data_IF_939275337377
#
_entry.id   IF_939275337377
#
_cell.length_a   1.000
_cell.length_b   1.000
_cell.length_c   1.000
_cell.angle_alpha   90.00
_cell.angle_beta   90.00
_cell.angle_gamma   90.00
#
_symmetry.space_group_name_H-M   'P 1'
#
loop_
_entity.id
_entity.type
_entity.pdbx_description
1 polymer ?
#
# COMPACT_ATOMS: atom_id res chain seq x y z
N UNK A 1 13.22 23.28 0.93
CA UNK A 1 13.18 21.98 0.06
C UNK A 1 11.80 21.36 0.01
N UNK A 2 10.94 22.15 -0.68
CA UNK A 2 9.38 21.80 -0.30
C UNK A 2 9.18 20.83 -2.00
N UNK A 3 8.98 19.48 -2.08
CA UNK A 3 8.80 19.07 -3.87
C UNK A 3 7.66 18.30 -3.85
N UNK A 4 6.66 18.80 -4.07
CA UNK A 4 4.95 18.39 -3.80
C UNK A 4 4.94 18.20 -5.04
N UNK A 5 5.45 17.51 -6.16
CA UNK A 5 5.23 17.63 -7.64
C UNK A 5 3.92 16.44 -8.12
N UNK A 6 3.24 16.07 -7.35
CA UNK A 6 2.61 14.91 -7.77
C UNK A 6 1.38 14.28 -6.64
N UNK A 7 0.95 14.41 -6.06
CA UNK A 7 0.90 14.43 -4.19
C UNK A 7 -0.77 13.95 -4.78
N UNK A 8 -1.29 14.13 -5.67
CA UNK A 8 -3.14 14.01 -4.98
C UNK A 8 -3.88 12.47 -5.36
N UNK A 9 -3.19 11.71 -6.59
CA UNK A 9 -3.53 10.82 -6.76
C UNK A 9 -2.61 9.26 -6.17
N UNK A 10 -1.79 9.58 -7.32
CA UNK A 10 -0.77 8.64 -6.92
C UNK A 10 -0.28 8.49 -5.51
N UNK A 11 -0.46 9.35 -4.37
CA UNK A 11 -0.10 9.32 -3.10
C UNK A 11 -1.08 8.22 -2.37
N UNK A 12 -2.04 7.97 -2.47
CA UNK A 12 -3.08 7.04 -2.15
C UNK A 12 -2.48 5.79 -2.25
N UNK A 13 -2.41 5.39 -3.13
CA UNK A 13 -2.06 4.24 -3.83
C UNK A 13 -0.24 3.93 -3.36
N UNK A 14 0.37 4.80 -3.59
CA UNK A 14 1.49 4.43 -3.05
C UNK A 14 2.19 4.49 -1.46
N UNK A 15 1.19 5.36 -0.65
CA UNK A 15 1.31 5.06 0.45
C UNK A 15 0.55 3.72 1.09
N UNK A 16 -0.51 3.32 0.37
CA UNK A 16 -1.41 2.03 0.43
C UNK A 16 -0.76 0.87 0.40
N UNK A 17 0.60 1.16 -0.67
CA UNK A 17 1.28 -0.27 -1.43
C UNK A 17 2.14 -0.37 -0.15
N UNK A 18 2.78 0.59 0.19
CA UNK A 18 3.84 1.20 1.05
C UNK A 18 3.84 0.22 2.89
N UNK A 19 2.63 1.03 3.08
CA UNK A 19 2.35 0.28 4.12
C UNK A 19 1.66 -1.35 3.96
N UNK A 20 0.79 -1.53 3.15
CA UNK A 20 0.63 -3.42 2.69
C UNK A 20 1.87 -4.10 2.59
N UNK A 21 2.65 -3.78 1.75
CA UNK A 21 4.06 -4.41 1.64
C UNK A 21 4.65 -4.39 2.97
N UNK A 22 5.30 -3.35 3.60
CA UNK A 22 5.90 -3.40 4.95
C UNK A 22 4.86 -4.42 5.71
N UNK A 23 3.82 -4.19 6.03
CA UNK A 23 2.89 -5.21 7.05
C UNK A 23 3.17 -6.81 6.54
N UNK A 24 2.73 -7.05 4.98
CA UNK A 24 2.89 -8.14 4.64
C UNK A 24 3.66 -8.89 4.88
N UNK A 25 5.32 -8.31 4.14
CA UNK A 25 6.11 -9.25 4.00
C UNK A 25 6.65 -9.24 5.44
N UNK A 26 6.48 -8.41 6.97
CA UNK A 26 6.95 -8.91 8.19
C UNK A 26 6.32 -9.63 8.63
N UNK A 27 4.85 -10.42 8.18
CA UNK A 27 3.72 -11.13 8.17
C UNK A 27 4.08 -11.89 8.07
N UNK A 28 4.70 -11.90 6.84
CA UNK A 28 4.93 -13.45 5.72
C UNK A 28 5.83 -14.01 6.20
N UNK A 29 7.17 -13.42 6.58
CA UNK A 29 8.60 -13.88 7.32
C UNK A 29 8.15 -14.53 8.51
N UNK A 30 6.99 -13.76 9.55
CA UNK A 30 6.43 -13.98 10.89
C UNK A 30 6.06 -15.19 11.03
N UNK A 31 4.89 -15.65 10.18
CA UNK A 31 3.92 -16.29 10.52
C UNK A 31 3.71 -17.29 9.66
N UNK A 32 4.51 -17.24 8.13
CA UNK A 32 4.39 -18.16 7.26
C UNK A 32 5.90 -18.95 6.64
N UNK A 33 6.98 -17.98 7.16
CA UNK A 33 8.04 -17.90 6.82
C UNK A 33 8.64 -18.36 5.32
N UNK A 34 7.35 -17.28 4.82
CA UNK A 34 6.86 -17.49 3.52
C UNK A 34 7.08 -16.15 2.83
N UNK A 35 8.19 -14.95 2.25
CA UNK A 35 8.05 -14.17 1.18
C UNK A 35 6.91 -13.85 0.43
N UNK A 36 6.73 -14.79 -0.46
CA UNK A 36 5.40 -14.78 -1.57
C UNK A 36 3.90 -14.75 -1.08
N UNK A 37 3.81 -15.15 0.00
CA UNK A 37 2.84 -14.98 0.93
C UNK A 37 2.60 -13.96 1.20
N UNK A 38 3.33 -13.09 2.26
CA UNK A 38 3.94 -11.96 2.41
C UNK A 38 3.30 -11.02 1.45
N UNK A 39 4.40 -11.04 0.56
CA UNK A 39 3.92 -10.02 -0.56
C UNK A 39 2.84 -10.14 -1.03
N UNK A 40 2.62 -11.05 -1.47
CA UNK A 40 1.05 -11.37 -1.74
C UNK A 40 -0.38 -10.93 -1.48
N UNK A 41 -0.31 -11.17 -0.02
CA UNK A 41 -1.10 -10.85 1.28
C UNK A 41 -1.03 -8.85 1.32
N UNK A 42 0.43 -8.30 1.56
CA UNK A 42 0.75 -6.88 2.03
C UNK A 42 0.01 -6.47 0.22
N UNK A 43 0.48 -6.59 -0.94
CA UNK A 43 -0.06 -6.12 -2.13
C UNK A 43 -1.69 -5.47 -2.31
N UNK A 44 -2.15 -7.07 -1.80
CA UNK A 44 -3.81 -7.05 -1.71
C UNK A 44 -4.65 -5.61 -0.97
N UNK A 45 -4.31 -6.13 0.27
CA UNK A 45 -4.58 -5.49 1.26
C UNK A 45 -3.78 -3.35 0.61
N UNK A 46 -2.61 -3.21 0.51
CA UNK A 46 -1.94 -2.22 0.33
C UNK A 46 -2.64 -1.76 -1.25
N UNK A 47 -2.92 -2.35 -1.90
CA UNK A 47 -4.03 -1.62 -2.92
C UNK A 47 -5.13 -1.39 -2.97
N UNK A 48 -6.05 -2.26 -2.57
CA UNK A 48 -7.28 -1.89 -1.89
C UNK A 48 -7.30 -1.21 -1.09
N UNK A 49 -6.72 -0.61 -0.11
CA UNK A 49 -6.69 0.46 0.89
C UNK A 49 -6.55 2.05 -0.09
N UNK A 50 -5.16 1.88 -0.62
CA UNK A 50 -4.71 2.47 -1.89
C UNK A 50 -5.51 3.44 -2.69
N UNK A 51 -6.68 2.33 -3.46
CA UNK A 51 -7.82 2.74 -4.30
C UNK A 51 -8.59 3.23 -3.67
N UNK A 52 -8.93 2.50 -2.25
CA UNK A 52 -10.10 3.08 -1.11
C UNK A 52 -10.19 4.42 -1.33
N UNK A 53 -8.78 4.59 -0.36
CA UNK A 53 -7.75 6.20 -0.07
C UNK A 53 -8.51 7.24 -1.70
N UNK A 54 -7.97 6.51 -2.92
CA UNK A 54 -7.94 7.48 -3.98
C UNK A 54 -9.59 7.79 -4.73
N UNK A 55 -9.88 6.75 -4.74
CA UNK A 55 -11.31 7.08 -4.23
C UNK A 55 -12.23 8.09 -3.86
N UNK A 56 -12.12 8.35 -2.52
CA UNK A 56 -12.74 8.76 -1.59
C UNK A 56 -12.46 10.80 -1.86
N UNK A 57 -10.98 10.63 -2.57
CA UNK A 57 -10.82 12.22 -2.72
C UNK A 57 -10.77 12.71 -4.00
N UNK A 58 -11.25 11.45 -5.25
CA UNK A 58 -11.91 11.70 -6.47
C UNK A 58 -13.35 12.31 -6.65
N UNK A 59 -13.87 12.13 -5.29
CA UNK A 59 -15.59 12.26 -5.32
C UNK A 59 -16.11 13.32 -4.79
N UNK A 60 -15.24 14.57 -4.17
CA UNK A 60 -15.68 15.90 -3.73
C UNK A 60 -15.02 16.64 -4.05
#
# INVERSE_FOLDING_TARGET
MSNNEGKSSANGLAVGLALGLSMGVALGLTLFDNIALGVALGVGIGLTAGLAYDRTRRGS
#
